data_IF_997039533056
#
_entry.id   IF_997039533056
#
_cell.length_a   1.000
_cell.length_b   1.000
_cell.length_c   1.000
_cell.angle_alpha   90.00
_cell.angle_beta   90.00
_cell.angle_gamma   90.00
#
_symmetry.space_group_name_H-M   'P 1'
#
loop_
_entity.id
_entity.type
_entity.pdbx_description
1 polymer ?
#
# COMPACT_ATOMS: atom_id res chain seq x y z
N UNK A 1 13.65 26.43 -10.95
CA UNK A 1 12.52 27.27 -10.68
C UNK A 1 11.31 26.84 -10.54
N UNK A 2 10.96 26.39 -9.90
CA UNK A 2 9.08 26.50 -9.31
C UNK A 2 8.11 27.14 -9.97
N UNK A 3 7.59 26.62 -10.83
CA UNK A 3 6.91 27.54 -11.85
C UNK A 3 5.70 28.24 -11.01
N UNK A 4 5.39 28.80 -10.39
CA UNK A 4 4.05 29.44 -9.27
C UNK A 4 2.87 28.67 -9.93
N UNK A 5 2.61 28.37 -11.06
CA UNK A 5 1.22 27.89 -11.65
C UNK A 5 0.82 26.65 -11.29
N UNK A 6 2.01 26.04 -11.21
CA UNK A 6 1.80 24.39 -10.51
C UNK A 6 1.18 23.88 -9.11
N UNK A 7 1.21 24.84 -8.21
CA UNK A 7 1.66 24.91 -7.06
C UNK A 7 0.45 23.88 -6.12
N UNK A 8 -0.37 23.27 -6.53
CA UNK A 8 -1.05 21.91 -5.73
C UNK A 8 -0.89 20.81 -6.07
N UNK A 9 -1.42 20.67 -7.03
CA UNK A 9 -1.36 18.77 -7.38
C UNK A 9 0.36 18.18 -7.30
N UNK A 10 1.08 19.33 -8.27
CA UNK A 10 2.26 18.69 -8.51
C UNK A 10 3.27 18.95 -7.54
N UNK A 11 3.21 19.67 -6.36
CA UNK A 11 3.91 19.61 -4.74
C UNK A 11 3.17 18.07 -4.10
N UNK A 12 2.08 18.05 -4.27
CA UNK A 12 1.40 16.57 -3.60
C UNK A 12 1.55 15.51 -3.89
N UNK A 13 1.74 15.42 -5.58
CA UNK A 13 2.26 14.12 -6.05
C UNK A 13 3.77 14.02 -5.67
N UNK A 14 4.96 15.04 -5.83
CA UNK A 14 6.16 15.24 -5.36
C UNK A 14 6.20 14.63 -4.38
N UNK A 15 5.59 14.99 -3.22
CA UNK A 15 5.56 14.51 -2.04
C UNK A 15 5.13 12.80 -1.32
N UNK A 16 4.28 12.63 -2.45
CA UNK A 16 3.97 11.42 -2.68
C UNK A 16 5.35 10.36 -2.97
N UNK A 17 5.32 10.76 -4.23
CA UNK A 17 6.81 10.20 -4.65
C UNK A 17 8.34 10.46 -3.72
N UNK A 18 8.21 11.06 -2.65
CA UNK A 18 9.28 11.35 -1.76
C UNK A 18 8.76 10.33 -0.56
N UNK A 19 7.57 10.39 0.07
CA UNK A 19 7.29 9.67 0.64
C UNK A 19 6.83 7.75 0.22
N UNK A 20 7.09 7.25 -1.17
CA UNK A 20 7.19 6.13 -1.76
C UNK A 20 8.84 5.84 -1.59
N UNK A 21 9.62 6.64 -2.15
CA UNK A 21 10.90 6.69 -2.55
C UNK A 21 11.64 6.24 -1.18
N UNK A 22 11.06 7.35 -0.13
CA UNK A 22 12.09 7.15 1.36
C UNK A 22 11.73 6.84 2.50
N UNK A 23 10.26 5.84 2.17
CA UNK A 23 9.56 5.33 3.21
C UNK A 23 9.21 6.39 4.27
N UNK A 24 9.52 7.90 4.40
CA UNK A 24 8.65 8.94 5.52
C UNK A 24 7.62 9.63 5.06
N UNK A 25 7.16 10.13 5.69
CA UNK A 25 5.79 11.16 5.69
C UNK A 25 6.34 12.33 4.86
N UNK A 26 5.71 12.19 3.79
CA UNK A 26 5.66 13.79 2.52
C UNK A 26 4.80 14.90 3.34
N UNK A 27 5.21 15.79 3.05
CA UNK A 27 4.72 17.42 3.39
C UNK A 27 4.38 18.26 2.78
N UNK A 28 3.30 18.44 2.18
CA UNK A 28 2.49 19.45 1.07
C UNK A 28 2.33 20.61 2.18
N UNK A 29 2.41 21.87 1.75
CA UNK A 29 2.10 23.04 2.58
C UNK A 29 1.38 23.99 1.51
N UNK A 30 -0.35 24.61 0.95
CA UNK A 30 -0.59 24.90 0.63
C UNK A 30 -1.66 26.08 1.25
N UNK A 31 -1.63 27.08 0.01
CA UNK A 31 -2.56 28.54 0.75
C UNK A 31 -3.84 28.11 1.00
N UNK A 32 -5.11 28.85 1.42
CA UNK A 32 -6.46 28.98 1.77
C UNK A 32 -7.42 28.91 0.18
N UNK A 33 -8.18 28.33 -0.16
CA UNK A 33 -9.43 28.58 -1.14
C UNK A 33 -8.52 27.31 -2.19
N UNK A 34 -7.78 28.30 -3.49
CA UNK A 34 -7.47 27.76 -4.77
C UNK A 34 -6.20 26.52 -4.20
N UNK A 35 -5.10 27.13 -3.71
CA UNK A 35 -4.61 26.33 -3.23
C UNK A 35 -4.73 25.20 -2.67
N UNK A 36 -5.42 25.47 -1.44
CA UNK A 36 -5.67 23.96 -1.06
C UNK A 36 -6.56 23.05 -1.19
N UNK A 37 -7.69 23.22 -2.45
CA UNK A 37 -8.49 22.66 -3.49
C UNK A 37 -7.44 21.78 -4.45
N UNK A 38 -6.23 22.34 -4.77
CA UNK A 38 -5.22 21.69 -5.66
C UNK A 38 -5.20 20.51 -5.11
N UNK A 39 -4.75 20.78 -3.82
CA UNK A 39 -3.88 19.04 -3.01
C UNK A 39 -5.09 17.81 -3.74
N UNK A 40 -6.57 18.18 -3.66
CA UNK A 40 -7.50 17.37 -3.49
C UNK A 40 -7.14 15.94 -4.40
N UNK A 41 -6.71 16.11 -5.75
CA UNK A 41 -6.26 15.01 -6.87
C UNK A 41 -5.03 14.26 -5.97
N UNK A 42 -4.10 14.83 -5.50
CA UNK A 42 -2.80 14.31 -5.10
C UNK A 42 -3.07 13.64 -3.92
N UNK A 43 -4.00 14.16 -2.57
CA UNK A 43 -4.04 13.39 -1.49
C UNK A 43 -5.27 12.07 -1.63
N UNK A 44 -6.24 12.40 -2.84
CA UNK A 44 -6.71 11.33 -3.23
C UNK A 44 -6.00 10.18 -3.87
N UNK A 45 -5.46 10.38 -4.56
CA UNK A 45 -4.15 9.57 -5.00
C UNK A 45 -3.17 8.96 -3.73
N UNK A 46 -2.85 9.71 -2.90
CA UNK A 46 -2.19 8.98 -1.73
C UNK A 46 -2.96 8.19 -0.92
N UNK A 47 -4.58 8.57 -0.95
CA UNK A 47 -5.05 7.39 -0.09
C UNK A 47 -5.15 6.46 -0.22
N UNK A 48 -5.37 6.38 -1.71
CA UNK A 48 -6.06 5.19 -2.81
C UNK A 48 -4.47 4.05 -2.78
N UNK A 49 -3.49 4.78 -2.70
CA UNK A 49 -1.71 4.38 -2.91
C UNK A 49 -1.45 3.80 -1.20
N UNK A 50 -2.03 4.22 -0.58
CA UNK A 50 -1.75 3.91 1.07
C UNK A 50 -0.43 4.98 1.42
N UNK A 51 -0.27 6.06 1.01
CA UNK A 51 1.10 6.71 1.00
C UNK A 51 0.60 8.00 1.97
N UNK A 52 1.80 7.90 3.08
CA UNK A 52 1.94 8.42 4.28
C UNK A 52 2.29 10.13 3.44
N UNK A 53 1.37 10.77 3.83
CA UNK A 53 1.25 12.94 3.50
C UNK A 53 1.06 13.45 4.78
N UNK A 54 1.20 14.17 5.19
CA UNK A 54 0.53 15.62 5.83
C UNK A 54 0.58 16.72 5.16
N UNK A 55 -0.87 17.23 4.56
CA UNK A 55 -1.02 18.16 3.80
C UNK A 55 -1.42 19.50 4.80
N UNK A 56 -0.97 20.67 4.98
CA UNK A 56 -0.77 21.40 5.62
C UNK A 56 -1.15 22.41 4.64
N UNK A 57 -2.83 23.36 5.34
CA UNK A 57 -3.41 24.26 4.23
C UNK A 57 -3.29 25.12 5.52
N UNK A 58 -3.56 26.75 4.45
CA UNK A 58 -4.23 27.92 5.48
C UNK A 58 -5.25 27.80 5.07
N UNK A 59 -5.86 28.79 6.59
CA UNK A 59 -7.29 29.32 6.49
C UNK A 59 -7.51 30.42 6.65
N UNK A 60 -8.64 31.07 6.40
CA UNK A 60 -9.11 32.44 6.90
C UNK A 60 -8.95 32.93 8.21
N UNK A 61 -9.26 33.65 9.34
CA UNK A 61 -8.88 33.86 10.68
C UNK A 61 -10.04 32.99 11.33
N UNK A 62 -10.19 32.54 12.31
CA UNK A 62 -10.95 31.72 12.79
C UNK A 62 -12.66 32.34 12.77
N UNK A 63 -12.25 33.62 13.48
CA UNK A 63 -13.60 34.73 13.28
C UNK A 63 -14.45 35.00 11.87
N UNK A 64 -13.77 33.89 10.60
CA UNK A 64 -14.29 34.94 9.30
C UNK A 64 -14.93 33.13 8.69
N UNK A 65 -14.49 31.95 9.15
CA UNK A 65 -15.08 30.64 8.75
C UNK A 65 -16.64 30.62 8.92
N UNK A 66 -16.57 30.55 7.90
CA UNK A 66 -18.32 30.48 7.36
C UNK A 66 -19.40 31.78 7.07
N UNK A 67 -18.21 32.93 6.81
CA UNK A 67 -18.84 34.07 6.65
C UNK A 67 -18.49 34.47 5.06
N UNK A 68 -18.37 33.44 4.12
CA UNK A 68 -17.75 33.52 2.27
C UNK A 68 -16.87 34.44 2.43
N UNK A 69 -15.55 34.36 3.42
CA UNK A 69 -14.66 35.21 3.01
C UNK A 69 -13.77 34.57 1.75
N UNK A 70 -13.08 35.92 1.43
CA UNK A 70 -12.39 36.04 0.04
C UNK A 70 -11.02 34.62 0.20
N UNK A 71 -11.46 33.77 -0.91
CA UNK A 71 -10.59 32.34 -0.66
C UNK A 71 -10.78 31.12 0.67
N UNK A 72 -12.11 32.20 1.23
CA UNK A 72 -12.69 30.79 2.50
C UNK A 72 -12.66 29.38 1.52
N UNK A 73 -12.77 27.84 2.32
CA UNK A 73 -13.11 27.04 1.45
C UNK A 73 -12.98 26.04 2.54
N UNK A 74 -13.95 24.88 2.93
CA UNK A 74 -14.45 23.92 4.11
C UNK A 74 -13.29 23.21 3.20
N UNK A 75 -11.49 22.99 3.12
CA UNK A 75 -11.10 21.82 2.74
C UNK A 75 -11.17 20.62 3.60
N UNK A 76 -11.33 20.62 4.70
CA UNK A 76 -11.70 19.71 5.59
C UNK A 76 -12.40 18.89 5.14
N UNK A 77 -14.05 19.40 4.97
CA UNK A 77 -15.28 18.48 4.35
C UNK A 77 -15.05 18.24 2.91
N UNK A 78 -14.49 18.16 2.11
CA UNK A 78 -14.24 18.43 0.71
C UNK A 78 -12.83 16.85 1.11
N UNK A 79 -11.64 16.79 1.57
CA UNK A 79 -10.96 15.90 1.83
C UNK A 79 -11.32 15.06 2.66
N UNK A 80 -12.70 15.19 3.47
CA UNK A 80 -12.60 13.96 4.41
C UNK A 80 -12.95 12.49 3.66
N UNK A 81 -13.39 12.16 2.67
CA UNK A 81 -13.35 10.99 2.44
C UNK A 81 -12.29 10.43 1.43
N UNK A 82 -10.98 11.63 1.19
CA UNK A 82 -9.70 11.17 0.49
C UNK A 82 -8.73 11.38 1.01
N UNK A 83 -8.75 11.50 3.03
CA UNK A 83 -7.79 11.30 4.14
C UNK A 83 -8.27 10.62 5.41
N UNK A 84 -7.26 9.82 6.25
CA UNK A 84 -7.02 9.39 7.09
C UNK A 84 -7.35 9.96 8.15
N UNK A 85 -7.65 11.55 8.11
CA UNK A 85 -8.18 12.27 9.45
C UNK A 85 -7.75 13.93 8.74
N UNK A 86 -8.35 14.91 9.66
CA UNK A 86 -8.69 15.92 8.77
C UNK A 86 -8.81 16.81 10.52
N UNK A 87 -7.52 18.30 10.31
CA UNK A 87 -7.20 18.78 11.48
C UNK A 87 -8.15 20.08 10.91
N UNK A 88 -8.84 20.71 11.64
CA UNK A 88 -9.38 22.14 11.86
C UNK A 88 -8.49 23.18 13.15
N UNK A 89 -7.48 23.48 13.17
CA UNK A 89 -6.98 24.21 14.17
C UNK A 89 -7.10 25.49 14.52
N UNK A 90 -8.26 25.64 15.41
CA UNK A 90 -8.71 26.50 15.71
C UNK A 90 -8.04 27.69 17.23
N UNK A 91 -7.13 26.80 17.82
CA UNK A 91 -6.49 27.46 19.07
C UNK A 91 -4.63 27.15 18.77
N UNK A 92 -4.17 28.38 18.69
CA UNK A 92 -2.44 27.86 18.53
C UNK A 92 -2.15 27.03 19.87
N UNK A 93 -2.54 27.36 20.87
CA UNK A 93 -2.15 26.35 22.01
C UNK A 93 -1.71 24.55 21.18
N UNK A 94 -3.18 24.35 20.56
CA UNK A 94 -2.82 22.80 19.69
C UNK A 94 -2.02 22.76 18.91
N UNK A 95 -1.84 23.60 18.21
CA UNK A 95 -0.94 23.58 16.51
C UNK A 95 0.18 22.37 16.65
N UNK A 96 0.82 22.67 17.55
CA UNK A 96 2.02 21.34 17.85
C UNK A 96 1.63 20.15 17.80
N UNK A 97 0.38 20.04 19.23
CA UNK A 97 0.64 18.68 18.99
C UNK A 97 -0.28 18.04 18.11
N UNK A 98 -0.89 18.76 17.31
CA UNK A 98 -1.82 18.43 15.86
C UNK A 98 -0.68 17.63 14.95
N UNK A 99 -0.13 18.81 14.89
CA UNK A 99 1.59 18.27 13.67
C UNK A 99 1.39 17.21 14.22
N UNK A 100 2.14 16.30 15.42
CA UNK A 100 2.22 15.46 15.30
C UNK A 100 1.54 14.43 15.82
N UNK A 101 0.66 14.57 15.87
CA UNK A 101 -0.47 13.18 16.08
C UNK A 101 -0.82 13.81 14.59
N UNK A 102 -0.58 14.42 13.11
CA UNK A 102 -0.79 14.14 11.83
C UNK A 102 0.15 13.09 11.35
N UNK A 103 1.40 13.20 11.90
CA UNK A 103 2.59 12.26 11.31
C UNK A 103 2.47 11.05 12.16
N UNK A 104 2.17 10.90 13.29
CA UNK A 104 1.83 9.60 14.03
C UNK A 104 0.70 8.79 12.78
N UNK A 105 -0.44 9.51 12.61
CA UNK A 105 -1.56 8.93 12.03
C UNK A 105 -1.63 8.54 10.74
N UNK A 106 -0.22 9.28 9.67
CA UNK A 106 -0.21 9.36 8.69
C UNK A 106 0.80 8.13 8.19
N UNK A 107 0.82 7.23 9.33
CA UNK A 107 2.58 6.48 9.11
C UNK A 107 1.58 4.83 9.81
N UNK A 108 0.31 5.28 11.12
CA UNK A 108 -0.03 3.97 11.87
C UNK A 108 -1.17 3.72 11.07
N UNK A 109 -1.29 2.16 11.11
CA UNK A 109 -1.90 1.41 10.26
C UNK A 109 -1.59 0.75 9.07
N UNK A 110 -2.67 0.98 8.32
CA UNK A 110 -2.53 1.71 6.76
C UNK A 110 -2.26 2.88 6.86
N UNK A 111 -0.93 2.97 5.86
CA UNK A 111 -0.80 4.47 5.90
C UNK A 111 -1.55 5.58 4.96
N UNK A 112 -1.32 6.62 4.68
CA UNK A 112 -2.33 7.32 3.89
C UNK A 112 -2.30 9.14 4.54
N UNK A 113 -2.80 10.15 3.83
CA UNK A 113 -2.76 11.38 4.18
C UNK A 113 -3.50 11.83 5.40
N UNK A 114 -3.26 13.27 5.74
CA UNK A 114 -3.41 13.90 6.70
C UNK A 114 -3.74 15.15 6.82
N UNK A 115 -4.65 15.68 6.83
CA UNK A 115 -4.81 16.80 5.87
C UNK A 115 -4.57 18.18 8.10
N UNK A 116 -4.52 19.05 8.07
CA UNK A 116 -3.79 19.80 8.91
C UNK A 116 -4.18 21.51 8.45
N UNK A 117 -5.71 21.81 8.79
CA UNK A 117 -6.45 23.35 8.04
C UNK A 117 -5.58 24.31 9.16
N UNK A 118 -4.76 25.52 8.95
CA UNK A 118 -4.35 26.33 10.12
C UNK A 118 -4.71 27.63 9.85
N UNK A 119 -6.16 28.00 10.31
CA UNK A 119 -6.04 29.51 10.09
C UNK A 119 -5.16 30.72 10.23
N UNK A 120 -5.29 31.68 9.57
CA UNK A 120 -4.37 32.77 9.90
C UNK A 120 -4.04 33.46 11.36
N UNK A 121 -4.83 33.82 11.75
CA UNK A 121 -4.99 34.04 12.92
C UNK A 121 -3.81 32.88 14.18
N UNK A 122 -4.43 31.83 13.39
CA UNK A 122 -3.71 30.80 14.63
C UNK A 122 -2.25 30.85 14.14
N UNK A 123 -1.72 30.89 12.57
CA UNK A 123 -0.10 31.01 12.17
C UNK A 123 0.31 31.94 12.85
N UNK A 124 -0.15 33.80 13.07
CA UNK A 124 0.60 34.67 13.33
C UNK A 124 0.61 34.60 15.06
N UNK A 125 0.09 33.53 15.60
CA UNK A 125 -0.04 33.80 17.21
C UNK A 125 1.65 33.49 17.55
N UNK A 126 1.90 34.27 18.80
CA UNK A 126 3.10 34.14 19.72
C UNK A 126 1.96 33.24 20.92
N UNK A 127 3.46 31.98 20.79
CA UNK A 127 2.94 30.85 22.21
C UNK A 127 4.58 30.91 22.78
N UNK A 128 4.23 30.40 24.10
CA UNK A 128 5.69 29.40 24.45
C UNK A 128 5.50 27.94 24.55
N UNK A 129 6.63 27.48 23.65
CA UNK A 129 6.73 26.21 22.65
C UNK A 129 7.47 25.34 23.87
N UNK A 130 6.82 24.28 24.33
CA UNK A 130 7.91 23.05 25.00
C UNK A 130 7.83 22.39 24.18
N UNK A 131 8.69 21.59 23.45
CA UNK A 131 9.06 20.14 22.64
C UNK A 131 8.19 19.35 23.35
N UNK A 132 7.43 18.17 23.18
CA UNK A 132 6.95 17.17 23.57
C UNK A 132 7.03 16.03 22.43
N UNK A 133 6.80 14.77 22.58
CA UNK A 133 6.73 13.21 22.23
C UNK A 133 5.18 13.08 22.10
N UNK A 134 5.11 12.16 21.19
CA UNK A 134 3.15 11.56 21.26
C UNK A 134 4.13 9.77 21.70
N UNK A 135 3.15 9.05 22.77
CA UNK A 135 3.29 8.10 23.18
C UNK A 135 2.87 6.86 21.70
N UNK A 136 3.90 6.03 21.29
CA UNK A 136 3.67 4.96 20.19
C UNK A 136 2.50 4.36 20.29
N UNK A 137 1.87 4.63 19.07
CA UNK A 137 0.34 3.56 19.25
C UNK A 137 1.08 2.17 19.47
N UNK A 138 0.33 1.42 19.76
CA UNK A 138 0.26 -0.54 19.91
C UNK A 138 0.36 -0.82 18.87
N UNK A 139 1.17 -1.56 18.51
CA UNK A 139 0.91 -2.83 17.56
C UNK A 139 -0.06 -4.06 17.60
N UNK A 140 -1.65 -3.85 16.39
CA UNK A 140 -2.00 -4.59 16.55
C UNK A 140 -1.55 -5.70 16.77
N UNK A 141 -2.18 -6.87 17.22
CA UNK A 141 -1.49 -8.54 17.44
C UNK A 141 -2.79 -9.04 16.58
N UNK A 142 -2.65 -10.31 15.58
CA UNK A 142 -3.90 -10.69 14.92
C UNK A 142 -4.11 -11.64 16.09
N UNK A 143 -5.59 -12.35 15.87
CA UNK A 143 -5.86 -13.52 16.96
C UNK A 143 -5.83 -14.59 16.48
N UNK A 144 -5.16 -15.36 17.81
CA UNK A 144 -4.30 -16.94 17.97
C UNK A 144 -5.65 -17.53 17.15
N UNK A 145 -6.79 -17.69 17.18
CA UNK A 145 -7.40 -18.12 16.75
C UNK A 145 -7.63 -18.20 14.83
N UNK A 146 -7.62 -17.16 14.56
CA UNK A 146 -7.33 -17.08 13.06
C UNK A 146 -6.04 -17.63 12.28
N UNK A 147 -4.99 -17.36 13.59
CA UNK A 147 -3.19 -17.70 12.73
C UNK A 147 -3.79 -19.37 13.03
N UNK A 148 -4.04 -20.10 14.27
CA UNK A 148 -4.42 -21.40 14.03
C UNK A 148 -5.07 -22.35 12.94
N UNK A 149 -6.10 -21.50 12.42
CA UNK A 149 -6.84 -21.95 11.35
C UNK A 149 -6.27 -21.39 10.03
N UNK A 150 -5.74 -20.65 9.89
CA UNK A 150 -4.28 -20.71 8.84
C UNK A 150 -3.64 -21.11 8.85
N UNK A 151 -3.28 -21.60 9.11
CA UNK A 151 -2.06 -23.04 9.52
C UNK A 151 -2.29 -23.73 9.00
N UNK A 152 -3.23 -24.19 9.51
CA UNK A 152 -4.60 -25.43 9.38
C UNK A 152 -4.87 -25.57 7.96
N UNK A 153 -5.03 -24.75 7.42
CA UNK A 153 -5.72 -24.39 5.60
C UNK A 153 -4.43 -24.61 5.25
N UNK A 154 -3.54 -23.91 5.51
CA UNK A 154 -1.85 -23.97 4.54
C UNK A 154 -1.18 -25.62 4.46
N UNK A 155 -1.27 -25.70 5.85
CA UNK A 155 -1.04 -27.47 5.93
C UNK A 155 -1.91 -28.47 5.68
N UNK A 156 -3.05 -27.94 5.36
CA UNK A 156 -3.76 -29.27 4.47
C UNK A 156 -4.06 -29.16 2.69
N UNK A 157 -3.60 -27.60 2.24
CA UNK A 157 -3.36 -26.85 0.75
C UNK A 157 -2.80 -27.99 -0.06
N UNK A 158 -3.00 -28.41 -1.08
CA UNK A 158 -2.50 -29.73 -2.18
C UNK A 158 -1.24 -28.39 -3.24
N UNK A 159 -2.16 -27.26 -3.86
CA UNK A 159 -1.74 -26.17 -4.38
C UNK A 159 -1.99 -24.45 -3.59
N UNK A 160 -0.99 -24.69 -3.16
CA UNK A 160 -1.39 -23.39 -2.23
C UNK A 160 -0.83 -22.22 -3.39
N UNK A 161 -1.02 -20.88 -3.17
CA UNK A 161 -0.41 -19.90 -3.98
C UNK A 161 -0.34 -18.51 -2.67
N UNK A 162 0.82 -18.32 -2.71
CA UNK A 162 0.82 -16.90 -1.98
C UNK A 162 0.41 -15.44 -2.97
N UNK A 163 -0.10 -14.68 -3.04
CA UNK A 163 -0.44 -13.19 -3.26
C UNK A 163 0.24 -12.06 -2.67
N UNK A 164 1.15 -11.45 -2.85
CA UNK A 164 1.76 -10.20 -2.62
C UNK A 164 1.32 -8.78 -2.69
N UNK A 165 1.24 -7.99 -2.26
CA UNK A 165 0.83 -6.84 -2.52
C UNK A 165 1.60 -5.94 -2.02
N UNK A 166 0.86 -4.54 -2.27
CA UNK A 166 2.18 -3.54 -1.60
C UNK A 166 1.57 -3.53 -0.35
N UNK A 167 1.00 -3.79 0.72
CA UNK A 167 1.08 -3.80 1.89
C UNK A 167 2.24 -4.44 2.49
N UNK A 168 2.58 -5.38 1.99
CA UNK A 168 4.28 -6.45 2.62
C UNK A 168 5.74 -5.11 2.41
N UNK A 169 5.22 -4.17 1.38
CA UNK A 169 6.57 -3.42 1.45
C UNK A 169 6.35 -2.23 2.46
N UNK A 170 4.67 -1.96 2.17
CA UNK A 170 4.61 -0.60 3.25
C UNK A 170 4.90 -0.96 4.47
N UNK A 171 4.97 -2.61 4.80
CA UNK A 171 5.07 -3.19 6.71
C UNK A 171 6.65 -3.32 6.58
N UNK A 172 7.25 -3.09 5.88
CA UNK A 172 9.09 -3.97 5.60
C UNK A 172 9.05 -4.93 5.94
N UNK A 173 7.97 -5.93 5.21
CA UNK A 173 7.86 -7.49 5.79
C UNK A 173 8.00 -8.51 4.51
N UNK A 174 8.97 -7.81 3.75
CA UNK A 174 9.25 -8.72 2.51
C UNK A 174 10.46 -9.74 3.00
N UNK A 175 11.17 -9.83 4.01
CA UNK A 175 12.27 -10.55 4.48
C UNK A 175 11.32 -12.00 4.92
N UNK A 176 10.26 -11.36 5.96
CA UNK A 176 9.05 -12.68 6.64
C UNK A 176 8.39 -13.24 5.67
N UNK A 177 7.85 -12.66 4.49
CA UNK A 177 6.84 -13.50 3.29
C UNK A 177 7.78 -14.30 2.89
N UNK A 178 8.97 -14.12 2.57
CA UNK A 178 10.05 -14.72 1.54
C UNK A 178 10.22 -15.95 2.18
N UNK A 179 10.60 -15.61 3.85
CA UNK A 179 10.98 -16.58 4.31
C UNK A 179 9.75 -17.66 4.75
N UNK A 180 8.44 -17.49 4.50
CA UNK A 180 7.22 -18.24 4.98
C UNK A 180 7.25 -19.06 3.64
N UNK A 181 7.48 -18.86 2.02
CA UNK A 181 7.65 -19.37 0.91
C UNK A 181 8.56 -20.00 0.87
N UNK A 182 9.61 -19.30 0.93
CA UNK A 182 10.61 -20.65 1.14
C UNK A 182 11.20 -21.75 2.05
N UNK A 183 10.54 -21.90 3.01
CA UNK A 183 9.92 -22.54 3.60
C UNK A 183 9.61 -23.88 3.21
N UNK A 184 7.95 -23.31 3.01
CA UNK A 184 7.43 -23.68 2.32
C UNK A 184 7.21 -24.17 1.22
N UNK A 185 7.52 -24.02 -0.22
CA UNK A 185 7.90 -23.93 -0.91
C UNK A 185 6.39 -23.58 -2.12
N UNK A 186 5.66 -22.55 -1.62
CA UNK A 186 4.87 -22.07 -2.19
C UNK A 186 4.83 -21.38 -3.49
N UNK A 187 4.78 -21.06 -4.35
CA UNK A 187 4.72 -20.67 -5.70
C UNK A 187 4.37 -18.92 -5.06
N UNK A 188 5.08 -17.85 -5.69
CA UNK A 188 4.25 -16.46 -5.11
C UNK A 188 3.92 -15.26 -6.64
N UNK A 189 3.15 -14.67 -6.08
CA UNK A 189 2.33 -14.16 -7.41
C UNK A 189 2.25 -12.98 -6.88
N UNK A 190 2.35 -11.41 -7.65
CA UNK A 190 2.35 -9.93 -7.14
C UNK A 190 0.78 -9.64 -7.67
N UNK A 191 0.66 -8.67 -7.05
CA UNK A 191 0.03 -7.42 -7.69
C UNK A 191 1.25 -6.40 -8.51
N UNK A 192 0.71 -5.64 -9.30
CA UNK A 192 1.38 -4.16 -9.64
C UNK A 192 2.11 -3.88 -8.57
N UNK A 193 1.35 -3.53 -7.06
CA UNK A 193 1.54 -2.86 -6.43
C UNK A 193 2.78 -3.47 -5.07
N UNK A 194 2.90 -5.17 -5.35
CA UNK A 194 3.72 -5.72 -4.99
C UNK A 194 4.87 -6.48 -5.62
N UNK A 195 4.86 -5.82 -6.57
CA UNK A 195 6.50 -6.05 -7.40
C UNK A 195 7.58 -5.09 -6.32
N UNK A 196 8.48 -6.16 -6.83
CA UNK A 196 9.36 -5.18 -5.84
C UNK A 196 9.69 -6.13 -4.15
N UNK A 197 8.99 -7.13 -3.96
CA UNK A 197 8.48 -7.58 -2.46
C UNK A 197 8.93 -8.67 -2.33
N UNK A 198 9.37 -9.47 -3.81
CA UNK A 198 9.52 -10.99 -3.91
C UNK A 198 10.67 -10.41 -5.26
N UNK A 199 11.97 -10.78 -5.29
CA UNK A 199 12.73 -10.50 -5.84
C UNK A 199 12.53 -11.74 -7.29
N UNK A 200 12.62 -11.01 -8.42
CA UNK A 200 11.99 -11.46 -9.79
C UNK A 200 12.89 -12.78 -9.88
N UNK A 201 14.25 -12.89 -9.50
CA UNK A 201 15.07 -13.44 -9.77
C UNK A 201 14.84 -14.49 -8.62
N UNK A 202 13.92 -15.20 -8.06
CA UNK A 202 13.67 -16.09 -6.72
C UNK A 202 12.89 -17.14 -7.65
N UNK A 203 13.31 -18.36 -7.83
CA UNK A 203 12.94 -19.76 -8.59
C UNK A 203 11.42 -19.32 -7.63
N UNK A 204 10.53 -19.39 -7.22
CA UNK A 204 9.25 -19.13 -6.32
C UNK A 204 8.20 -18.43 -7.03
N UNK A 205 8.78 -17.00 -7.33
CA UNK A 205 8.21 -16.02 -8.35
C UNK A 205 7.93 -16.26 -9.62
N UNK A 206 6.24 -16.33 -9.56
CA UNK A 206 5.93 -16.56 -10.92
C UNK A 206 5.26 -15.46 -12.01
N UNK A 207 5.56 -14.22 -11.17
CA UNK A 207 5.62 -13.00 -11.97
C UNK A 207 4.24 -12.28 -11.68
N UNK A 208 3.96 -11.24 -12.25
CA UNK A 208 2.87 -10.47 -11.63
C UNK A 208 1.42 -11.12 -12.38
N UNK A 209 0.22 -11.18 -11.77
CA UNK A 209 -1.05 -11.88 -11.78
C UNK A 209 -2.01 -10.91 -11.73
N UNK A 210 -3.11 -10.42 -12.86
CA UNK A 210 -4.11 -10.07 -12.76
C UNK A 210 -4.32 -9.55 -14.80
N UNK A 211 -5.05 -8.51 -14.97
CA UNK A 211 -5.47 -8.50 -16.46
C UNK A 211 -4.14 -7.83 -17.30
N UNK A 212 -3.19 -7.68 -16.38
CA UNK A 212 -1.58 -7.22 -17.46
C UNK A 212 -0.85 -8.52 -17.03
N UNK A 213 -1.38 -8.90 -16.22
CA UNK A 213 -0.41 -10.78 -15.33
C UNK A 213 0.17 -11.24 -16.22
N UNK A 214 1.30 -11.94 -15.84
CA UNK A 214 2.11 -12.89 -16.80
C UNK A 214 0.84 -14.20 -16.96
N UNK A 215 0.90 -14.91 -18.02
CA UNK A 215 0.22 -16.31 -17.75
C UNK A 215 0.29 -17.11 -16.63
N UNK A 216 1.84 -17.87 -16.74
CA UNK A 216 1.85 -19.05 -15.54
C UNK A 216 1.78 -18.31 -14.12
N UNK A 217 1.47 -17.07 -13.52
CA UNK A 217 0.79 -16.58 -12.99
C UNK A 217 -0.25 -16.49 -12.18
N UNK A 218 -0.88 -15.77 -13.79
CA UNK A 218 -2.72 -16.07 -13.46
C UNK A 218 -3.20 -17.51 -13.30
N UNK A 219 -2.47 -18.62 -14.65
CA UNK A 219 -2.88 -19.95 -14.07
C UNK A 219 -2.66 -20.58 -12.83
N UNK A 220 -1.92 -20.05 -12.27
CA UNK A 220 -1.25 -20.71 -11.13
C UNK A 220 -2.54 -20.20 -9.99
N UNK A 221 -2.88 -18.65 -10.03
CA UNK A 221 -4.04 -18.31 -9.41
C UNK A 221 -5.35 -18.94 -9.47
N UNK A 222 -5.48 -19.47 -10.72
CA UNK A 222 -6.79 -19.84 -11.59
C UNK A 222 -6.90 -21.83 -10.82
N UNK A 223 -5.80 -22.06 -10.62
CA UNK A 223 -5.73 -23.64 -10.20
C UNK A 223 -5.37 -24.34 -8.87
N UNK A 224 -5.21 -22.83 -7.98
CA UNK A 224 -4.98 -23.19 -6.51
C UNK A 224 -5.92 -23.52 -6.19
N UNK A 225 -6.22 -24.03 -4.96
CA UNK A 225 -6.94 -24.74 -4.00
C UNK A 225 -7.01 -23.40 -2.48
N UNK A 226 -5.97 -22.82 -2.70
CA UNK A 226 -5.29 -21.75 -1.15
C UNK A 226 -4.56 -21.03 -1.98
N UNK A 227 -5.36 -19.24 -1.51
CA UNK A 227 -4.44 -18.56 -1.59
C UNK A 227 -4.43 -17.92 -0.67
N UNK A 228 -3.07 -17.27 0.00
CA UNK A 228 -3.10 -16.73 0.65
C UNK A 228 -2.46 -15.62 0.55
N UNK A 229 -3.47 -14.22 0.71
CA UNK A 229 -3.19 -12.92 0.11
C UNK A 229 -2.80 -12.05 1.24
N UNK A 230 -1.52 -11.46 0.95
CA UNK A 230 -0.80 -10.70 2.32
C UNK A 230 -0.25 -9.54 1.87
N UNK A 231 -1.29 -8.52 1.98
CA UNK A 231 -1.58 -6.83 2.07
C UNK A 231 -1.80 -6.81 0.51
N UNK A 232 -2.87 -7.33 0.45
CA UNK A 232 -3.52 -7.02 -0.90
C UNK A 232 -4.96 -6.93 -0.67
N UNK A 233 -5.85 -5.79 -1.93
CA UNK A 233 -6.79 -5.33 -1.57
C UNK A 233 -7.71 -5.82 -2.78
N UNK A 234 -7.51 -7.01 -3.29
CA UNK A 234 -8.38 -7.37 -4.73
C UNK A 234 -9.09 -7.07 -5.58
N UNK A 235 -8.33 -5.63 -5.97
CA UNK A 235 -9.16 -4.79 -6.88
C UNK A 235 -9.04 -5.51 -7.94
N UNK A 236 -10.36 -4.71 -8.90
CA UNK A 236 -10.73 -5.34 -10.36
C UNK A 236 -9.72 -5.80 -11.27
N UNK A 237 -8.63 -4.92 -11.22
CA UNK A 237 -7.40 -5.70 -11.99
C UNK A 237 -7.04 -6.23 -12.10
N UNK A 238 -6.46 -7.32 -10.64
CA UNK A 238 -6.07 -8.61 -9.88
C UNK A 238 -7.17 -9.70 -10.00
N UNK A 239 -8.25 -8.78 -9.80
CA UNK A 239 -9.51 -10.65 -9.34
C UNK A 239 -10.35 -10.70 -10.58
N UNK A 240 -9.96 -9.40 -11.54
CA UNK A 240 -11.18 -9.59 -12.57
C UNK A 240 -12.66 -10.05 -12.11
N UNK A 241 -14.06 -11.17 -12.56
CA UNK A 241 -14.61 -11.38 -12.16
C UNK A 241 -14.53 -12.24 -11.08
N UNK A 242 -14.85 -10.72 -9.65
CA UNK A 242 -14.83 -11.68 -8.34
C UNK A 242 -15.62 -12.87 -8.00
N UNK A 243 -16.97 -13.52 -8.32
CA UNK A 243 -17.21 -14.56 -7.88
C UNK A 243 -16.63 -15.51 -9.08
N UNK A 244 -15.94 -15.42 -9.52
CA UNK A 244 -15.28 -16.56 -9.90
C UNK A 244 -13.88 -16.82 -9.44
N UNK A 245 -13.10 -15.85 -8.77
CA UNK A 245 -11.89 -15.75 -8.37
C UNK A 245 -11.49 -17.09 -7.19
N UNK A 246 -12.82 -16.46 -6.01
CA UNK A 246 -12.02 -17.44 -5.57
C UNK A 246 -12.84 -18.42 -4.80
N UNK A 247 -13.51 -19.05 -6.58
CA UNK A 247 -14.57 -20.05 -6.52
C UNK A 247 -13.74 -21.27 -6.31
N UNK A 248 -14.39 -21.96 -5.17
CA UNK A 248 -13.86 -23.55 -4.45
C UNK A 248 -12.42 -23.33 -4.48
N UNK A 249 -12.17 -22.21 -3.72
CA UNK A 249 -10.65 -22.04 -3.19
C UNK A 249 -10.66 -21.46 -1.81
N UNK A 250 -9.96 -21.84 -0.69
CA UNK A 250 -9.43 -21.26 0.72
C UNK A 250 -8.49 -20.11 0.33
N UNK A 251 -9.36 -18.78 0.88
CA UNK A 251 -8.64 -17.78 0.63
C UNK A 251 -8.25 -17.27 2.22
N UNK A 252 -6.98 -16.92 2.26
CA UNK A 252 -6.21 -16.70 3.86
C UNK A 252 -6.30 -15.04 3.40
N UNK A 253 -7.14 -14.27 3.85
CA UNK A 253 -6.51 -12.50 3.54
C UNK A 253 -6.01 -11.99 4.74
N UNK A 254 -4.51 -11.33 4.76
CA UNK A 254 -4.02 -10.88 5.75
C UNK A 254 -4.06 -9.36 5.27
N UNK A 255 -4.66 -8.16 6.05
CA UNK A 255 -4.38 -7.01 5.90
C UNK A 255 -4.10 -6.18 7.70
N UNK A 256 -3.76 -4.83 7.39
CA UNK A 256 -3.56 -4.52 8.59
C UNK A 256 -4.86 -3.31 9.09
N UNK A 257 -5.78 -3.19 7.42
CA UNK A 257 -6.90 -2.73 7.71
C UNK A 257 -8.14 -3.52 7.63
N UNK A 258 -9.08 -3.43 8.80
CA UNK A 258 -9.85 -4.37 9.11
C UNK A 258 -11.20 -4.30 8.05
N UNK A 259 -11.01 -3.03 7.41
CA UNK A 259 -11.86 -2.57 6.69
C UNK A 259 -11.83 -3.28 4.91
N UNK A 260 -10.53 -3.86 5.10
CA UNK A 260 -10.56 -4.37 3.57
C UNK A 260 -10.46 -5.94 3.51
N UNK A 261 -11.15 -6.47 4.69
CA UNK A 261 -11.29 -7.43 4.73
C UNK A 261 -12.79 -7.99 4.17
N UNK A 262 -12.91 -8.90 3.63
CA UNK A 262 -14.35 -9.23 2.88
C UNK A 262 -14.95 -8.32 1.86
N UNK A 263 -14.04 -7.55 1.92
CA UNK A 263 -14.92 -6.27 0.96
C UNK A 263 -14.78 -6.36 -0.92
N UNK A 264 -13.96 -7.06 -1.16
CA UNK A 264 -14.19 -7.22 -2.66
C UNK A 264 -14.19 -8.53 -2.93
N UNK A 265 -13.38 -9.80 -2.20
CA UNK A 265 -13.03 -10.85 -2.25
C UNK A 265 -14.11 -11.73 -0.78
N UNK A 266 -14.42 -12.53 -0.69
CA UNK A 266 -14.70 -13.17 0.70
C UNK A 266 -13.71 -14.37 1.32
N UNK A 267 -13.14 -13.71 2.34
CA UNK A 267 -12.09 -14.58 2.69
C UNK A 267 -12.68 -15.66 3.22
N UNK A 268 -11.84 -17.08 3.41
CA UNK A 268 -12.35 -17.71 4.33
C UNK A 268 -11.73 -17.84 5.78
N UNK A 269 -10.63 -17.10 5.99
CA UNK A 269 -10.14 -16.43 6.99
C UNK A 269 -9.54 -15.03 6.88
N UNK A 270 -10.00 -14.20 7.56
CA UNK A 270 -9.36 -12.85 7.50
C UNK A 270 -8.49 -12.74 8.57
N UNK A 271 -7.19 -12.31 8.52
CA UNK A 271 -6.40 -11.87 9.86
C UNK A 271 -6.04 -10.34 9.83
N UNK A 272 -6.55 -9.80 10.53
CA UNK A 272 -5.75 -8.18 10.81
C UNK A 272 -4.88 -8.13 12.01
N UNK A 273 -4.06 -7.43 11.20
CA UNK A 273 -2.66 -7.29 12.63
C UNK A 273 -1.64 -7.01 11.83
N UNK A 274 -0.23 -7.14 12.47
CA UNK A 274 0.70 -6.15 12.55
C UNK A 274 1.10 -7.71 11.23
N UNK A 275 1.89 -6.90 10.04
CA UNK A 275 1.73 -8.06 9.18
C UNK A 275 3.59 -8.79 9.13
N UNK A 276 4.32 -8.34 9.67
CA UNK A 276 5.86 -9.33 10.25
C UNK A 276 5.29 -10.18 11.47
N UNK A 277 4.59 -9.69 12.30
CA UNK A 277 4.13 -10.55 13.44
C UNK A 277 3.24 -11.80 13.06
N UNK A 278 1.92 -11.08 11.99
CA UNK A 278 2.00 -12.52 11.41
C UNK A 278 1.86 -13.39 10.69
N UNK A 279 2.80 -13.24 9.74
CA UNK A 279 3.93 -14.23 8.90
C UNK A 279 4.90 -14.89 9.93
N UNK A 280 5.52 -13.96 10.73
CA UNK A 280 6.56 -14.96 11.48
C UNK A 280 5.03 -16.45 12.38
N UNK A 281 4.53 -15.62 13.10
CA UNK A 281 3.35 -16.90 13.73
C UNK A 281 3.11 -18.06 12.36
N UNK A 282 2.61 -17.79 11.46
CA UNK A 282 2.35 -18.02 10.19
C UNK A 282 3.37 -19.71 10.14
N UNK A 283 4.80 -18.83 9.80
CA UNK A 283 5.59 -19.37 9.51
C UNK A 283 6.16 -20.33 10.67
N UNK A 284 6.24 -20.29 12.05
CA UNK A 284 6.45 -21.23 13.08
C UNK A 284 5.08 -22.12 12.85
N UNK A 285 3.61 -22.12 12.79
CA UNK A 285 3.07 -23.07 12.86
C UNK A 285 2.86 -23.78 11.37
N UNK A 286 3.19 -23.59 10.09
CA UNK A 286 3.36 -24.52 9.32
C UNK A 286 4.84 -25.29 8.85
N UNK A 287 4.18 -25.75 8.56
CA UNK A 287 4.82 -27.59 7.94
C UNK A 287 4.79 -27.51 6.77
N UNK A 288 6.34 -27.64 6.22
CA UNK A 288 6.49 -27.85 4.88
C UNK A 288 6.29 -29.73 4.56
N UNK A 289 5.23 -29.42 3.04
CA UNK A 289 4.83 -30.57 2.83
C UNK A 289 5.04 -31.19 0.89
N UNK A 290 4.67 -32.00 0.76
CA UNK A 290 4.97 -32.31 -0.75
C UNK A 290 3.80 -31.85 -1.54
N UNK A 291 5.03 -30.57 -2.28
CA UNK A 291 4.35 -29.87 -3.45
C UNK A 291 5.09 -30.37 -5.05
N UNK A 292 5.56 -31.36 -4.73
CA UNK A 292 5.99 -31.05 -6.23
C UNK A 292 5.33 -31.75 -7.68
N UNK A 293 3.91 -32.46 -7.52
CA UNK A 293 3.14 -32.02 -8.42
C UNK A 293 2.90 -31.17 -8.36
N UNK A 294 2.63 -30.06 -7.68
CA UNK A 294 1.81 -28.69 -7.80
C UNK A 294 2.83 -27.79 -8.80
N UNK A 295 4.18 -28.51 -8.28
CA UNK A 295 5.37 -27.41 -9.37
C UNK A 295 5.27 -28.02 -10.80
N UNK A 296 5.04 -29.81 -11.13
CA UNK A 296 5.30 -30.04 -12.42
C UNK A 296 4.37 -29.02 -12.94
N UNK A 297 3.21 -28.77 -12.58
CA UNK A 297 1.90 -28.56 -13.38
C UNK A 297 2.11 -26.94 -13.41
N UNK A 298 2.55 -26.06 -12.68
CA UNK A 298 3.60 -24.76 -12.71
C UNK A 298 4.14 -24.79 -13.82
N UNK A 299 5.45 -25.03 -14.27
CA UNK A 299 6.48 -25.34 -14.96
C UNK A 299 6.21 -25.69 -16.03
N UNK A 300 4.92 -26.60 -16.47
CA UNK A 300 4.20 -27.17 -17.62
C UNK A 300 3.63 -25.53 -18.21
N UNK A 301 3.64 -25.04 -17.73
CA UNK A 301 2.97 -23.47 -18.18
C UNK A 301 4.38 -21.91 -18.97
N UNK A 302 3.87 -21.41 -20.01
CA UNK A 302 5.06 -21.10 -20.15
C UNK A 302 5.54 -19.78 -18.93
N UNK A 303 6.80 -19.73 -18.87
CA UNK A 303 7.59 -18.86 -17.93
C UNK A 303 7.22 -17.36 -18.47
N UNK A 304 7.91 -16.15 -17.30
CA UNK A 304 7.77 -15.01 -18.01
C UNK A 304 8.70 -14.56 -18.88
N UNK A 305 9.77 -15.17 -19.17
CA UNK A 305 10.71 -14.95 -20.47
C UNK A 305 10.08 -15.27 -21.53
N UNK A 306 9.30 -16.17 -22.09
CA UNK A 306 8.58 -16.50 -22.54
C UNK A 306 7.16 -16.42 -23.35
N UNK A 307 6.47 -15.68 -22.48
CA UNK A 307 5.44 -15.07 -22.49
C UNK A 307 5.36 -13.65 -23.43
N UNK A 308 6.44 -13.29 -23.15
CA UNK A 308 6.64 -11.92 -24.03
C UNK A 308 7.11 -11.91 -25.44
N UNK A 309 7.33 -13.49 -25.92
CA UNK A 309 8.96 -13.24 -26.81
C UNK A 309 8.28 -12.74 -28.21
N UNK A 310 8.87 -11.87 -28.62
CA UNK A 310 8.64 -10.68 -29.95
C UNK A 310 8.05 -9.52 -30.01
N UNK A 311 7.52 -9.33 -28.95
CA UNK A 311 7.28 -7.82 -28.84
C UNK A 311 8.57 -7.05 -28.67
N UNK A 312 8.49 -5.89 -28.88
CA UNK A 312 9.53 -4.87 -28.83
C UNK A 312 9.90 -4.22 -27.56
N UNK A 313 8.74 -3.74 -26.66
CA UNK A 313 9.12 -3.55 -25.09
C UNK A 313 9.74 -4.89 -24.14
N UNK A 314 9.36 -6.05 -24.08
CA UNK A 314 10.23 -6.81 -23.76
C UNK A 314 11.96 -6.92 -24.32
N UNK A 315 12.01 -6.94 -25.40
CA UNK A 315 13.38 -7.28 -26.14
C UNK A 315 13.94 -6.05 -25.79
N UNK A 316 13.45 -4.62 -25.76
CA UNK A 316 14.26 -3.30 -25.08
C UNK A 316 14.84 -3.17 -23.81
N UNK A 317 13.92 -4.11 -22.77
CA UNK A 317 14.32 -4.44 -21.63
C UNK A 317 15.31 -5.45 -21.33
N UNK A 318 14.99 -6.54 -22.22
CA UNK A 318 16.16 -7.41 -22.49
C UNK A 318 17.83 -7.16 -22.27
N UNK A 319 17.64 -5.90 -23.27
CA UNK A 319 19.28 -5.33 -23.98
C UNK A 319 19.56 -4.01 -22.91
N UNK A 320 18.35 -3.69 -22.43
CA UNK A 320 18.79 -2.88 -21.40
C UNK A 320 19.82 -3.33 -20.17
N UNK A 321 19.18 -4.49 -19.56
CA UNK A 321 19.41 -4.92 -18.15
C UNK A 321 20.73 -5.48 -18.14
N UNK A 322 22.21 -5.92 -19.41
CA UNK A 322 22.89 -5.85 -19.09
C UNK A 322 23.98 -4.57 -19.31
N UNK A 323 23.48 -3.91 -19.90
CA UNK A 323 23.71 -1.87 -19.53
C UNK A 323 23.80 -1.50 -18.62
N UNK A 324 22.70 -1.64 -17.52
CA UNK A 324 22.76 -0.88 -16.60
C UNK A 324 22.48 -2.13 -15.53
N UNK A 325 23.10 -3.49 -15.38
CA UNK A 325 23.57 -3.91 -14.37
C UNK A 325 24.87 -3.41 -13.59
N UNK A 326 25.19 -3.56 -12.66
CA UNK A 326 26.13 -3.14 -11.54
C UNK A 326 26.63 -1.23 -12.08
N UNK A 327 25.34 -0.56 -12.13
CA UNK A 327 25.08 0.77 -12.05
C UNK A 327 24.18 1.63 -10.95
N UNK A 328 24.57 2.05 -10.73
CA UNK A 328 23.96 3.10 -9.78
C UNK A 328 22.61 3.50 -10.62
N UNK A 329 21.25 3.10 -10.36
CA UNK A 329 20.92 3.79 -11.43
C UNK A 329 18.76 4.15 -11.04
N UNK A 330 17.99 5.03 -11.23
CA UNK A 330 16.63 4.99 -11.01
C UNK A 330 16.02 5.02 -12.29
N UNK A 331 15.32 3.93 -12.37
CA UNK A 331 14.24 4.19 -13.89
C UNK A 331 12.85 4.56 -13.34
N UNK A 332 12.42 5.64 -14.13
CA UNK A 332 10.97 5.95 -13.99
C UNK A 332 10.17 5.89 -15.18
N UNK A 333 9.08 5.36 -15.13
CA UNK A 333 8.17 5.13 -16.53
C UNK A 333 6.98 5.62 -16.16
N UNK A 334 6.56 5.52 -17.79
CA UNK A 334 5.09 6.54 -17.79
C UNK A 334 4.05 5.15 -18.45
N UNK A 335 2.44 5.15 -17.67
CA UNK A 335 1.42 4.03 -17.92
C UNK A 335 1.22 4.07 -19.40
N UNK A 336 1.76 3.05 -20.02
CA UNK A 336 1.33 2.93 -21.75
C UNK A 336 2.29 1.33 -22.08
#
# INVERSE_FOLDING_TARGET
EICACLVGSEMCIRDSGYARAGGQVGVCIATSGPGATNLVTGLANAFLDSIPVVAITGQVPVAMIGRDAFQEVDITGITMPITKHNFLVKRPEHLAQTIRLAFQLAKTGRPGPVLVDVPRDVQTALLDYEPGELEPLAKELPEEKQIAAAVAAINASQRPVMLVGGGVINADAEYDAMHLCEKLRIPVVSTLMGLGAISAYRSLFLGMTGLHGHERANNAVKEADLILAVGSRFNDRVTGERSSYSANKTVIHLDIDPAELDKNIYSSIGISGHMNTTLQMLEAGSVKHDLDAWWQLIESWPSMDEDFGGEAAPQFFKALNPVIKDKDYIITTDVG
#
